data_IF_064691859931
#
_entry.id   IF_064691859931
#
_cell.length_a   1.000
_cell.length_b   1.000
_cell.length_c   1.000
_cell.angle_alpha   90.00
_cell.angle_beta   90.00
_cell.angle_gamma   90.00
#
_symmetry.space_group_name_H-M   'P 1'
#
loop_
_entity.id
_entity.type
_entity.pdbx_description
1 polymer ?
#
# COMPACT_ATOMS: atom_id res chain seq x y z
N UNK A 1 34.69 15.00 -6.86
CA UNK A 1 34.23 13.89 -7.03
C UNK A 1 32.55 14.23 -7.08
N UNK A 2 32.13 13.81 -8.20
CA UNK A 2 30.62 13.79 -8.65
C UNK A 2 30.37 12.68 -7.81
N UNK A 3 29.26 12.99 -7.43
CA UNK A 3 28.42 11.70 -6.80
C UNK A 3 27.05 11.11 -7.58
N UNK A 4 27.82 9.96 -7.93
CA UNK A 4 26.94 8.94 -8.86
C UNK A 4 26.03 8.84 -8.46
N UNK A 5 24.50 9.05 -8.86
CA UNK A 5 23.35 9.43 -8.21
C UNK A 5 22.93 7.52 -8.99
N UNK A 6 23.57 6.79 -8.06
CA UNK A 6 22.76 5.22 -7.86
C UNK A 6 21.81 5.38 -8.26
N UNK A 7 20.98 4.83 -9.38
CA UNK A 7 19.69 4.64 -9.53
C UNK A 7 18.85 3.08 -8.64
N UNK A 8 18.26 3.64 -8.15
CA UNK A 8 17.49 2.27 -6.63
C UNK A 8 16.70 1.69 -7.79
N UNK A 9 17.35 0.49 -7.68
CA UNK A 9 16.34 -0.62 -7.85
C UNK A 9 14.71 -0.85 -7.57
N UNK A 10 14.20 -1.42 -8.02
CA UNK A 10 12.76 -1.42 -7.77
C UNK A 10 12.28 -2.16 -6.58
N UNK A 11 13.21 -2.79 -6.29
CA UNK A 11 13.36 -3.42 -4.73
C UNK A 11 13.21 -2.74 -3.50
N UNK A 12 14.56 -1.73 -3.85
CA UNK A 12 15.23 -0.59 -3.09
C UNK A 12 13.45 0.26 -2.70
N UNK A 13 13.14 1.30 -4.05
CA UNK A 13 12.56 1.76 -3.97
C UNK A 13 11.00 1.30 -3.47
N UNK A 14 10.41 0.09 -3.66
CA UNK A 14 9.54 -0.95 -2.86
C UNK A 14 9.20 -0.69 -1.32
N UNK A 15 10.80 -1.04 -0.71
CA UNK A 15 10.78 -1.00 0.80
C UNK A 15 10.81 1.01 1.29
N UNK A 16 11.13 1.44 0.54
CA UNK A 16 11.17 2.34 1.12
C UNK A 16 9.59 3.23 1.22
N UNK A 17 8.56 2.62 -0.29
CA UNK A 17 7.61 3.08 -0.58
C UNK A 17 6.52 2.53 0.88
N UNK A 18 7.02 1.11 0.94
CA UNK A 18 6.29 0.41 2.09
C UNK A 18 6.27 1.02 3.18
N UNK A 19 7.57 1.71 3.53
CA UNK A 19 7.39 2.81 5.15
C UNK A 19 7.01 3.56 5.27
N UNK A 20 6.66 4.29 4.22
CA UNK A 20 5.35 5.36 3.77
C UNK A 20 3.97 5.00 3.77
N UNK A 21 3.82 3.74 3.49
CA UNK A 21 2.62 3.62 3.33
C UNK A 21 2.31 2.92 4.99
N UNK A 22 2.91 2.25 5.41
CA UNK A 22 2.33 2.55 6.76
C UNK A 22 2.48 3.22 7.77
N UNK A 23 3.76 4.35 7.78
CA UNK A 23 3.32 6.08 8.23
C UNK A 23 1.98 6.38 8.12
N UNK A 24 1.03 6.28 6.79
CA UNK A 24 0.07 7.05 5.84
C UNK A 24 -0.80 6.73 7.02
N UNK A 25 -0.75 4.84 7.37
CA UNK A 25 -1.92 4.08 7.76
C UNK A 25 -1.62 4.58 9.66
N UNK A 26 -0.78 4.66 9.80
CA UNK A 26 -0.65 4.68 11.20
C UNK A 26 -0.79 6.68 11.94
N UNK A 27 -0.57 7.24 11.14
CA UNK A 27 -0.91 8.66 10.95
C UNK A 27 -2.46 9.01 11.25
N UNK A 28 -3.35 8.11 10.59
CA UNK A 28 -4.82 8.05 10.59
C UNK A 28 -5.54 8.09 11.90
N UNK A 29 -6.54 8.77 11.93
CA UNK A 29 -7.05 8.89 12.56
C UNK A 29 -8.49 7.33 13.29
N UNK A 30 -7.78 6.47 12.75
CA UNK A 30 -8.87 4.80 13.45
C UNK A 30 -7.97 4.14 14.35
N UNK A 31 -8.92 3.59 15.06
CA UNK A 31 -8.47 2.50 16.08
C UNK A 31 -7.53 1.96 15.35
N UNK A 32 -6.63 1.32 16.23
CA UNK A 32 -5.16 0.50 16.44
C UNK A 32 -5.74 -0.73 15.32
N UNK A 33 -6.87 -1.13 15.45
CA UNK A 33 -7.98 -2.96 15.53
C UNK A 33 -7.85 -2.45 13.71
N UNK A 34 -7.90 -1.03 13.33
CA UNK A 34 -8.54 -0.79 12.20
C UNK A 34 -7.06 -0.98 11.31
N UNK A 35 -6.36 0.07 11.88
CA UNK A 35 -5.23 0.05 11.44
C UNK A 35 -4.32 -1.31 11.06
N UNK A 36 -4.30 -2.09 12.14
CA UNK A 36 -3.53 -3.50 11.89
C UNK A 36 -4.56 -4.25 10.59
N UNK A 37 -5.61 -3.94 10.37
CA UNK A 37 -6.02 -4.75 9.49
C UNK A 37 -5.80 -4.04 7.94
N UNK A 38 -5.42 -2.99 7.71
CA UNK A 38 -5.13 -2.05 6.68
C UNK A 38 -3.61 -2.52 6.81
N UNK A 39 -2.68 -2.84 7.72
CA UNK A 39 -1.09 -2.88 7.65
C UNK A 39 -0.76 -4.29 7.10
N UNK A 40 -2.08 -5.56 7.46
CA UNK A 40 -1.79 -6.61 6.71
C UNK A 40 -1.17 -6.91 6.00
N UNK A 41 -2.43 -6.16 5.23
CA UNK A 41 -2.49 -6.18 3.32
C UNK A 41 -0.98 -5.60 3.03
N UNK A 42 -0.90 -4.61 3.39
CA UNK A 42 0.24 -3.61 3.25
C UNK A 42 1.61 -4.41 3.24
N UNK A 43 1.67 -5.40 4.94
CA UNK A 43 3.30 -6.08 4.87
C UNK A 43 2.92 -7.24 4.43
N UNK A 44 1.96 -8.00 4.23
CA UNK A 44 1.52 -9.39 3.62
C UNK A 44 2.04 -8.86 1.76
N UNK A 45 1.74 -7.96 1.04
CA UNK A 45 2.37 -7.63 -0.21
C UNK A 45 3.13 -6.96 -0.51
N UNK A 46 3.70 -6.39 0.09
CA UNK A 46 4.56 -5.33 0.00
C UNK A 46 6.17 -5.65 0.64
N UNK A 47 5.73 -6.31 2.13
CA UNK A 47 6.88 -6.53 3.33
C UNK A 47 7.74 -7.34 2.44
N UNK A 48 7.09 -8.35 1.74
CA UNK A 48 7.98 -9.43 1.65
C UNK A 48 8.52 -8.92 0.32
N UNK A 49 8.35 -8.21 -0.27
CA UNK A 49 8.62 -8.02 -1.93
C UNK A 49 7.89 -8.61 -3.18
N UNK A 50 7.91 -7.73 -4.05
CA UNK A 50 7.17 -8.41 -5.02
C UNK A 50 7.58 -9.91 -5.66
N UNK A 51 6.53 -10.66 -5.77
CA UNK A 51 6.37 -12.26 -5.78
C UNK A 51 7.14 -12.64 -7.35
N UNK A 52 7.22 -13.55 -7.33
CA UNK A 52 8.61 -13.99 -9.09
C UNK A 52 7.47 -14.74 -9.89
N UNK A 53 6.17 -15.32 -9.21
CA UNK A 53 5.48 -15.54 -10.25
C UNK A 53 4.02 -15.08 -10.44
N UNK A 54 4.02 -14.07 -9.81
CA UNK A 54 2.92 -12.58 -10.29
C UNK A 54 3.66 -12.14 -11.45
N UNK A 55 2.82 -11.38 -12.28
CA UNK A 55 3.04 -10.03 -13.08
C UNK A 55 3.22 -9.05 -12.36
N UNK A 56 3.83 -7.82 -12.59
CA UNK A 56 4.17 -6.71 -11.53
C UNK A 56 2.55 -5.94 -11.81
N UNK A 57 1.42 -6.44 -12.71
CA UNK A 57 1.02 -5.93 -12.90
C UNK A 57 -0.68 -6.25 -11.90
N UNK A 58 -0.49 -7.90 -12.16
CA UNK A 58 -1.55 -8.64 -11.46
C UNK A 58 -1.16 -8.19 -10.29
N UNK A 59 0.08 -8.06 -9.07
CA UNK A 59 0.30 -8.04 -8.21
C UNK A 59 -0.05 -6.49 -7.89
N UNK A 60 0.20 -5.58 -8.21
CA UNK A 60 -0.76 -4.22 -8.19
C UNK A 60 -1.84 -4.04 -8.25
N UNK A 61 -2.60 -4.80 -9.34
CA UNK A 61 -4.42 -4.78 -9.13
C UNK A 61 -4.81 -5.38 -8.20
N UNK A 62 -4.34 -6.61 -7.83
CA UNK A 62 -4.83 -7.35 -6.83
C UNK A 62 -4.56 -6.75 -5.06
N UNK A 63 -3.09 -6.17 -4.82
CA UNK A 63 -2.99 -5.63 -3.87
C UNK A 63 -3.84 -4.83 -3.64
N UNK A 64 -4.18 -3.80 -4.64
CA UNK A 64 -5.19 -2.46 -4.32
C UNK A 64 -6.41 -3.19 -4.03
N UNK A 65 -7.19 -4.31 -4.83
CA UNK A 65 -8.34 -4.72 -4.63
C UNK A 65 -7.97 -5.74 -3.00
N UNK A 66 -7.10 -6.04 -2.51
CA UNK A 66 -7.38 -6.66 -1.39
C UNK A 66 -7.43 -5.47 -0.27
N UNK A 67 -7.10 -4.29 -0.46
CA UNK A 67 -7.26 -2.73 0.17
C UNK A 67 -8.67 -2.02 0.33
N UNK A 68 -9.33 -2.49 -1.08
CA UNK A 68 -10.58 -2.25 -0.92
C UNK A 68 -11.67 -3.31 -0.26
N UNK A 69 -11.00 -4.39 -0.25
CA UNK A 69 -12.17 -5.31 0.27
C UNK A 69 -11.95 -5.58 1.94
N UNK A 70 -10.72 -4.65 2.32
CA UNK A 70 -10.53 -4.21 4.05
C UNK A 70 -11.77 -3.37 4.13
N UNK A 71 -11.89 -2.01 3.56
CA UNK A 71 -12.65 -1.23 3.64
C UNK A 71 -14.22 -1.57 3.90
N UNK A 72 -14.71 -2.37 2.50
CA UNK A 72 -15.85 -3.17 2.96
C UNK A 72 -15.97 -4.06 3.90
N UNK A 73 -14.82 -4.81 4.11
CA UNK A 73 -15.20 -5.53 5.64
C UNK A 73 -15.34 -4.66 7.07
N UNK A 74 -14.38 -3.88 7.54
CA UNK A 74 -14.46 -2.72 8.28
C UNK A 74 -15.55 -1.73 8.33
N UNK A 75 -16.21 -1.53 7.46
CA UNK A 75 -17.10 -0.54 7.18
C UNK A 75 -18.71 -1.62 7.86
N UNK A 76 -18.81 -2.78 7.45
CA UNK A 76 -19.98 -4.03 7.84
C UNK A 76 -19.55 -4.52 9.35
N UNK A 77 -18.41 -4.47 10.08
CA UNK A 77 -18.19 -5.33 11.06
C UNK A 77 -17.98 -4.03 12.21
N UNK A 78 -17.48 -2.67 11.99
CA UNK A 78 -17.18 -1.92 12.92
C UNK A 78 -17.99 -0.72 13.16
N UNK A 79 -19.32 -0.53 12.16
CA UNK A 79 -20.33 0.57 11.90
C UNK A 79 -19.79 1.90 11.96
N UNK A 80 -18.25 1.60 11.27
CA UNK A 80 -17.67 3.09 10.57
C UNK A 80 -18.47 3.34 8.92
N UNK A 81 -17.94 4.94 8.56
CA UNK A 81 -18.76 5.27 7.92
C UNK A 81 -17.66 4.76 6.58
N UNK A 82 -17.85 4.31 5.33
CA UNK A 82 -17.23 3.78 4.27
C UNK A 82 -16.64 4.88 3.79
N UNK A 83 -17.64 5.96 4.14
CA UNK A 83 -16.76 7.23 2.94
C UNK A 83 -15.64 7.52 3.91
N UNK A 84 -15.33 7.22 4.85
CA UNK A 84 -14.01 7.98 6.17
C UNK A 84 -12.70 6.68 5.63
N UNK A 85 -13.12 5.57 5.27
CA UNK A 85 -12.27 4.45 5.01
C UNK A 85 -11.94 4.80 3.62
N UNK A 86 -12.91 5.07 3.00
CA UNK A 86 -12.55 5.34 1.73
C UNK A 86 -11.45 6.40 1.17
N UNK A 87 -11.55 7.35 2.20
CA UNK A 87 -10.05 8.62 2.17
C UNK A 87 -8.78 7.93 2.56
N UNK A 88 -8.59 6.96 3.73
CA UNK A 88 -7.22 6.46 3.98
C UNK A 88 -7.35 5.35 2.32
N UNK A 89 -8.14 4.62 2.06
CA UNK A 89 -7.91 3.91 0.58
C UNK A 89 -7.77 4.67 0.04
N UNK A 90 -7.94 5.75 -1.17
CA UNK A 90 -7.93 6.65 -2.04
C UNK A 90 -6.53 7.20 -1.98
N UNK A 91 -6.13 7.32 -0.67
CA UNK A 91 -4.84 7.99 -0.41
C UNK A 91 -3.29 6.70 -0.34
N UNK A 92 -3.55 5.59 -0.17
CA UNK A 92 -2.63 4.64 -0.63
C UNK A 92 -3.00 4.07 -1.65
N UNK A 93 -4.10 3.84 -1.99
CA UNK A 93 -4.00 4.01 -3.98
C UNK A 93 -3.41 4.58 -4.87
N UNK A 94 -3.95 5.85 -4.82
CA UNK A 94 -2.81 6.72 -5.24
C UNK A 94 -1.69 6.86 -5.76
N UNK A 95 -0.43 6.79 -4.59
CA UNK A 95 0.90 6.30 -4.20
C UNK A 95 1.34 5.17 -4.42
N UNK A 96 0.57 4.22 -4.55
CA UNK A 96 0.47 2.32 -4.70
C UNK A 96 0.55 2.79 -6.33
N UNK A 97 -0.58 3.19 -7.09
CA UNK A 97 -0.48 3.49 -8.16
C UNK A 97 0.95 4.25 -8.97
N UNK A 98 0.87 5.44 -8.20
CA UNK A 98 2.32 6.43 -8.82
C UNK A 98 3.57 5.50 -8.40
N UNK A 99 3.41 4.57 -7.43
CA UNK A 99 4.78 3.70 -7.23
C UNK A 99 5.09 2.79 -8.76
N UNK A 100 3.80 2.50 -8.97
CA UNK A 100 3.84 1.20 -10.46
C UNK A 100 4.22 1.87 -11.31
N UNK A 101 3.83 3.57 -12.04
CA UNK A 101 4.00 4.14 -12.38
C UNK A 101 5.93 4.22 -12.57
N UNK A 102 6.18 4.45 -11.69
CA UNK A 102 7.93 4.64 -11.12
C UNK A 102 8.56 3.45 -11.74
N UNK A 103 8.05 2.30 -11.24
CA UNK A 103 8.62 0.75 -11.66
C UNK A 103 8.71 0.29 -12.89
N UNK A 104 8.38 0.85 -13.44
CA UNK A 104 7.60 0.80 -15.09
C UNK A 104 8.05 1.69 -16.42
N UNK A 105 8.46 3.09 -15.62
CA UNK A 105 9.29 3.66 -16.71
C UNK A 105 10.26 3.61 -16.85
#
# INVERSE_FOLDING_TARGET
>A
MKKENIEKTPAEKLMERNSLWESIILDSSFSDKIKDEFLAIIRDRFGKGMPVMESRDDWIYFSISQLLVVVDKIAREENISREELMVLFENLRNDIWDFYKEINN
#
